data_IF_945571498783
#
_entry.id   IF_945571498783
#
_cell.length_a   1.000
_cell.length_b   1.000
_cell.length_c   1.000
_cell.angle_alpha   90.00
_cell.angle_beta   90.00
_cell.angle_gamma   90.00
#
_symmetry.space_group_name_H-M   'P 1'
#
loop_
_entity.id
_entity.type
_entity.pdbx_description
1 polymer ?
#
# COMPACT_ATOMS: atom_id res chain seq x y z
N UNK A 1 23.24 -2.37 -7.25
CA UNK A 1 22.31 -3.09 -7.10
C UNK A 1 21.17 -1.25 -6.51
N UNK A 2 20.13 -0.88 -6.64
CA UNK A 2 19.62 0.36 -6.33
C UNK A 2 18.75 0.10 -5.21
N UNK A 3 19.29 0.78 -4.03
CA UNK A 3 18.75 0.87 -2.82
C UNK A 3 17.63 1.54 -2.52
N UNK A 4 16.15 0.62 -1.49
CA UNK A 4 15.12 1.67 -1.68
C UNK A 4 15.31 2.52 -0.24
N UNK A 5 15.33 3.63 0.16
CA UNK A 5 15.59 4.99 0.52
C UNK A 5 14.70 4.83 1.66
N UNK A 6 13.98 4.44 3.00
CA UNK A 6 13.09 4.24 3.78
C UNK A 6 13.24 5.45 4.45
N UNK A 7 12.77 6.93 4.74
CA UNK A 7 12.35 7.04 5.95
C UNK A 7 11.59 6.64 6.89
N UNK A 8 12.40 6.37 8.52
CA UNK A 8 11.20 5.95 9.17
C UNK A 8 11.05 7.30 10.03
N UNK A 9 9.76 8.11 11.08
CA UNK A 9 9.50 8.79 12.09
C UNK A 9 9.12 8.00 12.67
N UNK A 10 9.20 7.62 14.34
CA UNK A 10 8.94 7.01 15.53
C UNK A 10 9.52 7.32 16.62
N UNK A 11 9.07 7.36 17.47
CA UNK A 11 10.10 7.83 18.41
C UNK A 11 10.13 6.87 19.20
N UNK A 12 9.85 5.52 19.04
CA UNK A 12 10.02 4.22 20.38
C UNK A 12 11.15 3.54 19.49
N UNK A 13 12.36 3.74 20.19
CA UNK A 13 13.67 3.31 19.80
C UNK A 13 13.04 0.93 19.46
N UNK A 14 12.37 0.98 20.48
CA UNK A 14 12.16 -0.49 20.27
C UNK A 14 11.54 -0.39 18.94
N UNK A 15 10.14 -0.29 18.49
CA UNK A 15 9.47 -0.32 17.42
C UNK A 15 10.44 0.41 16.42
N UNK A 16 11.31 1.15 16.41
CA UNK A 16 11.72 1.06 14.91
C UNK A 16 13.19 0.43 15.03
N UNK A 17 13.89 -0.26 15.85
CA UNK A 17 14.71 -1.72 15.80
C UNK A 17 13.74 -2.64 15.24
N UNK A 18 12.69 -2.73 15.59
CA UNK A 18 11.60 -4.22 15.06
C UNK A 18 11.69 -3.83 13.46
N UNK A 19 11.03 -2.37 12.84
CA UNK A 19 11.25 -2.37 11.65
C UNK A 19 12.04 -2.43 11.04
N UNK A 20 13.74 -2.14 11.38
CA UNK A 20 14.62 -2.14 11.07
C UNK A 20 15.20 -3.64 10.58
N UNK A 21 14.87 -4.62 11.64
CA UNK A 21 14.97 -5.79 11.65
C UNK A 21 14.41 -6.75 10.37
N UNK A 22 12.68 -6.33 10.25
CA UNK A 22 11.60 -7.15 10.00
C UNK A 22 12.44 -6.39 8.13
N UNK A 23 12.95 -5.11 7.82
CA UNK A 23 13.26 -5.36 6.69
C UNK A 23 14.84 -5.91 6.46
N UNK A 24 15.52 -5.99 7.40
CA UNK A 24 16.66 -7.08 6.79
C UNK A 24 16.55 -8.45 6.72
N UNK A 25 15.23 -8.97 6.59
CA UNK A 25 15.22 -10.58 6.81
C UNK A 25 14.69 -10.48 5.45
N UNK A 26 14.50 -8.88 4.52
CA UNK A 26 14.28 -9.75 3.06
C UNK A 26 15.48 -9.65 2.41
N UNK A 27 15.92 -10.70 1.21
CA UNK A 27 17.18 -10.82 0.72
C UNK A 27 17.50 -10.58 -0.80
N UNK A 28 16.13 -10.25 -1.42
CA UNK A 28 15.85 -9.60 -2.36
C UNK A 28 16.23 -8.37 -3.21
N UNK A 29 15.69 -7.79 -2.11
CA UNK A 29 15.64 -6.06 -2.61
C UNK A 29 16.42 -5.59 -0.97
N UNK A 30 17.34 -4.59 -1.49
CA UNK A 30 18.35 -3.70 -0.61
C UNK A 30 17.34 -2.27 -0.07
N UNK A 31 17.13 -2.40 1.67
CA UNK A 31 16.21 -1.48 2.24
C UNK A 31 17.56 -0.54 2.69
N UNK A 32 17.43 0.77 2.32
CA UNK A 32 18.26 1.92 3.41
C UNK A 32 17.66 2.76 3.84
N UNK A 33 17.42 2.06 5.89
CA UNK A 33 16.73 2.74 6.39
C UNK A 33 17.09 4.11 6.99
N UNK A 34 16.57 4.51 7.03
CA UNK A 34 17.18 6.09 8.01
C UNK A 34 16.24 6.62 9.18
N UNK A 35 16.63 6.95 10.17
CA UNK A 35 15.44 6.88 11.92
C UNK A 35 15.79 8.26 12.02
N UNK A 36 14.22 8.45 12.24
CA UNK A 36 14.28 9.83 13.01
C UNK A 36 13.37 9.92 14.41
N UNK A 37 12.99 9.88 15.38
CA UNK A 37 12.77 10.04 16.64
C UNK A 37 11.29 11.50 16.59
N UNK A 38 11.34 12.18 15.76
CA UNK A 38 10.72 13.24 15.86
C UNK A 38 9.96 13.60 14.64
N UNK A 39 8.80 14.07 14.44
CA UNK A 39 8.23 15.11 12.99
C UNK A 39 9.12 15.98 12.28
N UNK A 40 9.74 17.15 13.41
CA UNK A 40 10.65 18.17 13.12
C UNK A 40 11.89 17.65 12.30
N UNK A 41 12.82 16.69 13.43
CA UNK A 41 13.69 16.10 12.17
C UNK A 41 13.45 15.44 11.06
N UNK A 42 12.28 14.29 10.90
CA UNK A 42 11.99 13.70 9.87
C UNK A 42 11.85 15.03 8.68
N UNK A 43 11.34 16.05 9.27
CA UNK A 43 10.59 17.13 8.10
C UNK A 43 12.17 17.62 7.32
N UNK A 44 13.38 18.14 8.12
CA UNK A 44 14.52 18.52 7.70
C UNK A 44 14.99 17.48 6.90
N UNK A 45 15.25 16.23 7.13
CA UNK A 45 15.61 15.31 6.37
C UNK A 45 14.82 15.19 5.45
N UNK A 46 13.57 15.20 4.92
CA UNK A 46 12.55 15.13 3.75
C UNK A 46 13.35 16.39 2.53
N UNK A 47 13.63 17.85 3.00
CA UNK A 47 14.05 18.42 2.49
C UNK A 47 15.17 18.46 1.96
N UNK A 48 16.04 17.20 2.43
CA UNK A 48 17.43 16.98 1.92
C UNK A 48 16.84 16.12 0.21
N UNK A 49 15.59 15.88 0.37
CA UNK A 49 15.40 14.83 -0.69
C UNK A 49 16.36 13.68 -0.73
N UNK A 50 16.11 12.80 -2.18
CA UNK A 50 16.19 11.28 -2.03
C UNK A 50 15.91 10.02 -1.34
N UNK A 51 14.66 10.50 -1.04
CA UNK A 51 13.87 9.07 0.09
C UNK A 51 12.64 8.98 -0.68
N UNK A 52 12.83 7.01 -0.84
CA UNK A 52 11.77 6.58 -1.47
C UNK A 52 10.31 6.72 -1.05
N UNK A 53 10.17 6.51 0.50
CA UNK A 53 8.93 6.12 0.79
C UNK A 53 9.43 6.22 2.63
N UNK A 54 8.06 6.91 2.84
CA UNK A 54 7.86 7.12 4.48
C UNK A 54 7.67 5.75 5.03
N UNK A 55 7.53 5.98 6.13
CA UNK A 55 6.95 5.32 7.53
C UNK A 55 6.90 6.22 8.47
N UNK A 56 5.20 6.73 8.76
CA UNK A 56 5.20 7.44 9.70
C UNK A 56 4.33 7.09 10.73
N UNK A 57 5.35 7.31 11.78
CA UNK A 57 4.12 7.05 13.26
C UNK A 57 3.39 8.45 13.39
N UNK A 58 1.97 8.33 13.59
CA UNK A 58 1.49 9.51 14.07
C UNK A 58 1.43 10.01 15.47
N UNK A 59 1.63 9.77 16.30
CA UNK A 59 1.69 9.40 18.05
C UNK A 59 3.23 10.09 17.69
N UNK A 60 3.92 11.06 17.72
CA UNK A 60 5.16 11.92 17.91
C UNK A 60 5.22 12.63 19.09
N UNK A 61 6.34 12.47 19.99
CA UNK A 61 6.37 13.90 20.97
C UNK A 61 6.06 15.26 20.48
N UNK A 62 6.47 15.68 19.43
CA UNK A 62 6.25 16.89 18.61
C UNK A 62 5.04 17.11 17.59
N UNK A 63 4.43 15.94 17.42
CA UNK A 63 3.16 16.08 16.64
C UNK A 63 2.31 14.78 17.05
N UNK A 64 0.89 15.16 16.75
CA UNK A 64 -0.03 14.02 16.86
C UNK A 64 -0.96 13.84 15.76
N UNK A 65 -1.10 12.89 15.77
CA UNK A 65 -2.60 12.17 14.86
C UNK A 65 -2.58 12.60 13.87
N UNK A 66 -3.55 13.22 12.90
CA UNK A 66 -3.38 13.74 11.78
C UNK A 66 -2.92 14.59 11.26
N UNK A 67 -2.85 15.68 12.10
CA UNK A 67 -1.61 16.63 11.76
C UNK A 67 -0.07 16.21 11.21
N UNK A 68 0.01 15.18 12.41
CA UNK A 68 1.45 14.72 11.70
C UNK A 68 1.55 14.35 9.74
N UNK A 69 0.49 13.37 9.60
CA UNK A 69 -0.13 12.85 7.94
C UNK A 69 0.07 14.07 7.27
N UNK A 70 -0.67 14.97 8.12
CA UNK A 70 -1.05 16.13 6.97
C UNK A 70 0.29 16.97 6.72
N UNK A 71 1.18 17.43 7.67
CA UNK A 71 2.44 18.02 7.36
C UNK A 71 3.64 17.41 7.05
N UNK A 72 3.83 16.02 7.15
CA UNK A 72 4.49 14.96 6.36
C UNK A 72 3.90 15.23 4.60
N UNK A 73 2.80 15.11 4.11
CA UNK A 73 2.42 15.18 3.25
C UNK A 73 2.48 16.20 2.35
N UNK A 74 2.43 17.42 3.43
CA UNK A 74 2.65 18.80 2.48
C UNK A 74 4.10 19.00 2.10
N UNK A 75 5.03 18.64 2.98
CA UNK A 75 6.26 18.78 3.06
C UNK A 75 6.95 18.00 1.52
N UNK A 76 6.29 16.50 1.47
CA UNK A 76 6.67 15.62 0.65
C UNK A 76 5.84 15.21 -0.01
N UNK A 77 4.55 15.59 -1.04
CA UNK A 77 4.03 15.49 -1.42
C UNK A 77 4.30 14.20 -2.80
N UNK A 78 5.26 14.21 -3.13
CA UNK A 78 5.47 13.45 -4.06
C UNK A 78 5.83 12.18 -3.76
N UNK A 79 6.26 11.92 -2.11
CA UNK A 79 6.81 10.73 -1.70
C UNK A 79 5.59 9.54 -0.94
N UNK A 80 5.67 8.92 -0.98
CA UNK A 80 4.28 7.46 -0.80
C UNK A 80 4.81 7.78 0.92
N UNK A 81 3.65 7.64 1.27
CA UNK A 81 3.40 7.60 3.01
C UNK A 81 2.69 6.02 3.37
N UNK A 82 3.07 5.38 3.76
CA UNK A 82 2.75 4.63 5.30
C UNK A 82 2.51 4.57 6.44
N UNK A 83 1.80 4.86 6.90
CA UNK A 83 1.28 5.10 8.43
C UNK A 83 1.02 3.70 9.37
N UNK A 84 2.66 4.18 9.95
CA UNK A 84 2.15 3.41 11.49
C UNK A 84 1.66 3.44 12.46
N UNK A 85 0.37 2.45 13.27
CA UNK A 85 -0.50 3.03 14.11
C UNK A 85 -0.35 2.15 14.87
N UNK A 86 -0.47 2.61 16.79
CA UNK A 86 -1.37 1.73 17.74
C UNK A 86 -2.95 1.05 17.05
N UNK A 87 -3.09 0.19 18.02
CA UNK A 87 -4.82 -0.44 17.99
C UNK A 87 -5.38 0.49 18.29
N UNK A 88 -5.18 1.31 19.12
CA UNK A 88 -6.09 2.72 19.54
C UNK A 88 -6.70 3.27 18.62
N UNK A 89 -5.54 3.61 17.76
CA UNK A 89 -6.06 4.62 16.44
C UNK A 89 -5.89 4.36 15.14
N UNK A 90 -6.65 3.37 14.78
CA UNK A 90 -7.03 2.66 13.60
C UNK A 90 -7.84 3.54 12.80
N UNK A 91 -8.86 4.19 13.70
CA UNK A 91 -9.49 5.68 12.97
C UNK A 91 -8.61 6.25 12.56
N UNK A 92 -7.69 7.06 12.97
CA UNK A 92 -6.81 8.00 12.91
C UNK A 92 -6.10 7.28 11.50
N UNK A 93 -5.83 6.53 11.00
CA UNK A 93 -4.66 5.80 10.20
C UNK A 93 -5.61 5.32 8.91
N UNK A 94 -6.94 4.97 9.23
CA UNK A 94 -7.84 5.00 8.22
C UNK A 94 -8.74 6.51 7.38
N UNK A 95 -7.90 7.45 8.13
CA UNK A 95 -8.42 8.74 7.96
C UNK A 95 -7.13 9.04 6.86
N UNK A 96 -5.99 8.86 7.83
CA UNK A 96 -4.80 9.08 6.57
C UNK A 96 -4.47 8.79 5.29
N UNK A 97 -5.02 7.45 4.79
CA UNK A 97 -5.47 6.68 3.74
C UNK A 97 -6.92 7.27 3.03
N UNK A 98 -7.68 7.41 3.20
CA UNK A 98 -9.06 8.43 2.53
C UNK A 98 -8.11 9.99 2.46
N UNK A 99 -7.20 10.19 2.96
CA UNK A 99 -6.63 11.55 2.74
C UNK A 99 -5.26 11.52 1.48
N UNK A 100 -4.72 10.13 1.26
CA UNK A 100 -3.98 9.91 0.22
C UNK A 100 -2.41 9.42 0.69
N UNK A 101 -2.83 8.75 2.42
CA UNK A 101 -1.76 7.80 2.39
C UNK A 101 -1.68 6.61 1.73
N UNK A 102 -0.94 5.97 1.35
CA UNK A 102 -0.52 4.59 0.61
C UNK A 102 -1.09 3.33 1.14
N UNK A 103 -1.14 3.35 2.35
CA UNK A 103 -1.40 2.32 3.36
C UNK A 103 -1.39 2.79 4.64
N UNK A 104 -1.67 1.54 5.62
CA UNK A 104 -1.31 2.20 7.11
C UNK A 104 -0.99 0.11 7.52
N UNK A 105 -0.22 0.39 8.52
CA UNK A 105 0.15 -0.76 9.27
C UNK A 105 -0.20 -1.18 10.89
N UNK A 106 -0.78 -1.65 11.36
CA UNK A 106 -1.05 -1.49 13.09
C UNK A 106 0.26 -2.28 13.55
N UNK A 107 0.61 -1.44 14.26
CA UNK A 107 1.96 -2.52 14.83
C UNK A 107 1.22 -3.33 15.99
N UNK A 108 2.25 -4.06 16.39
CA UNK A 108 2.15 -5.52 16.69
C UNK A 108 1.40 -6.55 15.94
N UNK A 109 1.22 -6.26 14.84
CA UNK A 109 0.32 -6.93 13.96
C UNK A 109 0.93 -7.20 12.77
N UNK A 110 2.38 -6.64 12.14
CA UNK A 110 3.12 -6.31 11.04
C UNK A 110 4.28 -7.33 10.81
N UNK A 111 4.09 -7.96 10.06
CA UNK A 111 5.70 -8.68 10.25
C UNK A 111 6.41 -7.97 8.44
N UNK A 112 7.29 -9.39 8.49
CA UNK A 112 8.67 -8.96 7.54
C UNK A 112 7.90 -8.54 5.87
N UNK A 113 7.20 -9.61 6.00
CA UNK A 113 6.15 -9.86 4.82
C UNK A 113 5.45 -8.80 4.44
N UNK A 114 4.15 -8.51 4.96
CA UNK A 114 3.73 -7.37 4.61
C UNK A 114 4.17 -6.39 4.83
N UNK A 115 5.15 -5.53 5.86
CA UNK A 115 5.91 -4.54 5.47
C UNK A 115 6.72 -4.07 4.39
N UNK A 116 7.57 -5.14 3.82
CA UNK A 116 7.88 -4.87 3.01
C UNK A 116 6.86 -4.96 1.51
N UNK A 117 5.90 -5.68 1.66
CA UNK A 117 4.86 -5.65 0.40
C UNK A 117 4.53 -4.53 0.48
N UNK A 118 3.69 -3.90 1.84
CA UNK A 118 2.92 -2.08 1.60
C UNK A 118 3.94 -1.21 1.24
N UNK A 119 5.39 -1.05 1.11
CA UNK A 119 6.57 -0.52 0.99
C UNK A 119 6.68 -0.64 -0.49
N UNK A 120 6.54 -1.39 -0.86
CA UNK A 120 6.65 -1.83 -2.25
C UNK A 120 5.57 -1.21 -3.26
N UNK A 121 4.12 -1.69 -2.86
CA UNK A 121 3.27 -0.84 -3.61
C UNK A 121 2.82 0.54 -3.09
N UNK A 122 3.29 1.02 -2.27
CA UNK A 122 3.16 2.37 -2.02
C UNK A 122 4.11 3.00 -2.97
N UNK A 123 5.25 2.35 -3.47
CA UNK A 123 6.10 3.18 -4.15
C UNK A 123 5.43 2.62 -5.71
N UNK A 124 5.17 1.48 -5.95
CA UNK A 124 4.91 1.33 -7.59
C UNK A 124 3.19 2.09 -8.23
N UNK A 125 2.77 2.40 -6.94
CA UNK A 125 1.40 3.34 -6.77
C UNK A 125 1.48 5.10 -7.10
N UNK A 126 2.56 5.03 -6.82
CA UNK A 126 3.56 6.79 -6.56
C UNK A 126 4.08 7.00 -8.17
N UNK A 127 5.24 5.21 -8.89
CA UNK A 127 5.95 5.20 -9.96
C UNK A 127 4.37 5.49 -11.22
N UNK A 128 2.97 5.01 -10.88
CA UNK A 128 2.20 4.72 -11.75
C UNK A 128 2.39 3.27 -12.54
N UNK A 129 3.46 2.50 -11.63
CA UNK A 129 2.97 1.38 -12.11
C UNK A 129 2.19 0.01 -11.31
N UNK A 130 0.85 0.48 -11.07
CA UNK A 130 -0.05 0.07 -10.84
C UNK A 130 -0.17 -1.78 -11.39
N UNK A 131 0.07 -2.80 -10.51
CA UNK A 131 -0.61 -3.48 -10.92
C UNK A 131 -2.20 -3.93 -11.41
N UNK A 132 -2.44 -4.34 -12.93
CA UNK A 132 -3.71 -4.57 -13.12
C UNK A 132 -4.22 -5.52 -13.15
N UNK A 133 -5.63 -6.49 -12.70
CA UNK A 133 -5.85 -7.82 -12.76
C UNK A 133 -6.75 -7.47 -13.59
N UNK A 134 -6.76 -8.55 -14.75
CA UNK A 134 -7.96 -8.75 -15.27
C UNK A 134 -8.79 -9.79 -14.44
N UNK A 135 -10.50 -9.46 -14.71
CA UNK A 135 -10.83 -10.59 -14.12
C UNK A 135 -10.90 -12.30 -13.86
N UNK A 136 -10.48 -12.47 -15.05
CA UNK A 136 -10.10 -13.83 -14.90
C UNK A 136 -8.77 -14.44 -14.42
N UNK A 137 -7.84 -13.51 -14.03
CA UNK A 137 -6.20 -13.28 -13.35
C UNK A 137 -7.09 -13.41 -12.11
N UNK A 138 -7.77 -12.68 -11.45
CA UNK A 138 -8.32 -12.35 -10.03
C UNK A 138 -8.63 -13.46 -9.18
N UNK A 139 -9.11 -14.93 -9.96
CA UNK A 139 -9.53 -16.07 -10.14
C UNK A 139 -8.66 -17.22 -9.46
N UNK A 140 -7.35 -16.58 -9.76
CA UNK A 140 -5.96 -17.66 -9.72
C UNK A 140 -6.15 -17.29 -8.04
N UNK A 141 -6.38 -15.94 -7.34
CA UNK A 141 -5.99 -15.99 -6.07
C UNK A 141 -7.22 -16.15 -5.18
N UNK A 142 -7.62 -17.29 -5.22
CA UNK A 142 -8.65 -17.83 -4.78
C UNK A 142 -8.53 -18.33 -3.05
N UNK A 143 -7.17 -18.73 -2.63
CA UNK A 143 -7.26 -18.59 -0.67
C UNK A 143 -7.25 -20.12 -0.79
N UNK A 144 -7.02 -20.74 -2.10
CA UNK A 144 -7.27 -22.40 -1.73
C UNK A 144 -5.73 -22.80 -1.87
N UNK A 145 -5.39 -24.42 -1.46
CA UNK A 145 -4.28 -24.76 -1.13
C UNK A 145 -3.11 -23.71 -1.13
N UNK A 146 -2.74 -23.19 -0.06
CA UNK A 146 -1.54 -22.20 0.05
C UNK A 146 -1.81 -20.87 -0.84
N UNK A 147 -2.21 -20.96 -2.26
CA UNK A 147 -2.78 -19.33 -2.80
C UNK A 147 -3.10 -18.30 -1.96
N UNK A 148 -3.04 -17.40 -2.29
CA UNK A 148 -3.39 -15.80 -1.86
C UNK A 148 -4.83 -15.96 -2.24
N UNK A 149 -5.40 -14.92 -0.94
CA UNK A 149 -7.04 -15.00 -1.16
C UNK A 149 -7.01 -13.10 -1.50
N UNK A 150 -7.34 -12.75 -2.68
CA UNK A 150 -7.67 -11.95 -3.00
C UNK A 150 -9.01 -11.42 -3.49
N UNK A 151 -9.54 -10.22 -3.26
CA UNK A 151 -11.08 -9.73 -3.37
C UNK A 151 -10.82 -8.34 -4.92
N UNK A 152 -12.10 -8.17 -5.62
CA UNK A 152 -12.23 -6.56 -6.01
C UNK A 152 -13.40 -5.90 -5.43
N UNK A 153 -12.84 -4.61 -4.91
CA UNK A 153 -14.02 -3.84 -4.60
C UNK A 153 -13.87 -2.63 -4.94
N UNK A 154 -15.12 -2.07 -5.88
CA UNK A 154 -14.98 -0.76 -6.20
C UNK A 154 -13.64 -0.41 -7.49
N UNK A 155 -13.43 -1.14 -7.90
CA UNK A 155 -11.83 -1.15 -9.01
C UNK A 155 -10.63 -1.38 -8.36
N UNK A 156 -10.51 -1.53 -6.86
CA UNK A 156 -9.45 -2.35 -6.03
C UNK A 156 -9.54 -3.40 -5.67
N UNK A 157 -8.50 -4.24 -5.89
CA UNK A 157 -8.04 -5.57 -5.28
C UNK A 157 -7.10 -5.31 -4.21
N UNK A 158 -7.70 -6.08 -3.18
CA UNK A 158 -7.54 -6.26 -1.89
C UNK A 158 -6.84 -7.78 -1.69
N UNK A 159 -5.94 -7.97 -0.81
CA UNK A 159 -5.21 -8.96 0.03
C UNK A 159 -6.17 -9.30 1.19
N UNK A 160 -7.00 -10.57 1.08
CA UNK A 160 -7.68 -10.95 2.48
C UNK A 160 -7.32 -12.05 2.89
N UNK A 161 -5.30 -12.11 2.66
CA UNK A 161 -5.20 -13.45 3.01
C UNK A 161 -4.65 -13.72 4.35
N UNK A 162 -4.73 -12.40 5.51
CA UNK A 162 -4.53 -12.87 6.75
C UNK A 162 -5.52 -12.11 7.37
N UNK A 163 -6.86 -12.63 6.99
CA UNK A 163 -8.32 -12.33 7.57
C UNK A 163 -8.09 -13.54 8.16
N UNK A 164 -8.46 -13.65 9.60
CA UNK A 164 -9.31 -15.32 10.17
C UNK A 164 -10.57 -15.37 9.59
N UNK A 165 -11.42 -14.18 8.81
CA UNK A 165 -12.59 -14.44 8.54
C UNK A 165 -13.11 -15.25 7.13
N UNK A 166 -11.53 -14.79 6.36
CA UNK A 166 -11.65 -15.59 4.77
C UNK A 166 -11.07 -17.02 5.17
N UNK A 167 -11.57 -17.92 5.23
CA UNK A 167 -10.97 -19.46 5.46
C UNK A 167 -10.92 -20.37 3.95
N UNK A 168 -9.86 -20.28 3.57
CA UNK A 168 -9.52 -21.31 2.43
C UNK A 168 -10.45 -20.33 1.56
N UNK A 169 -10.43 -19.36 1.35
CA UNK A 169 -11.05 -18.17 0.32
C UNK A 169 -12.45 -18.04 0.45
N UNK A 170 -13.31 -18.70 1.44
CA UNK A 170 -14.40 -18.49 1.58
C UNK A 170 -14.77 -17.92 3.02
N UNK A 171 -15.54 -16.66 2.64
CA UNK A 171 -16.16 -15.31 3.89
C UNK A 171 -17.66 -16.24 4.18
N UNK A 172 -17.67 -16.05 5.28
CA UNK A 172 -19.60 -16.43 5.92
C UNK A 172 -20.00 -17.50 5.11
N UNK A 173 -19.50 -18.26 4.32
CA UNK A 173 -20.26 -19.03 3.23
C UNK A 173 -20.62 -18.34 1.89
N UNK A 174 -20.65 -17.37 2.07
CA UNK A 174 -21.52 -16.39 0.61
C UNK A 174 -20.66 -15.91 -0.25
N UNK A 175 -18.96 -15.13 0.24
CA UNK A 175 -18.67 -14.73 -0.78
C UNK A 175 -16.63 -15.61 -1.15
N UNK A 176 -16.51 -15.69 -1.84
CA UNK A 176 -15.05 -16.14 -2.56
C UNK A 176 -14.08 -15.35 -2.76
N UNK A 177 -13.06 -15.44 -2.22
CA UNK A 177 -12.18 -15.15 -3.05
C UNK A 177 -12.16 -15.07 -4.48
N UNK A 178 -10.92 -14.63 -5.42
CA UNK A 178 -10.81 -14.50 -6.77
C UNK A 178 -11.89 -13.50 -7.48
N UNK A 179 -12.92 -13.06 -6.59
CA UNK A 179 -14.08 -12.19 -6.79
C UNK A 179 -14.12 -11.21 -6.95
N UNK A 180 -14.88 -10.36 -7.94
CA UNK A 180 -15.35 -8.68 -7.60
C UNK A 180 -16.74 -8.89 -6.63
N UNK A 181 -16.27 -8.35 -5.50
CA UNK A 181 -17.69 -8.05 -4.01
C UNK A 181 -18.07 -6.45 -4.50
N UNK A 182 -17.82 -5.70 -5.16
CA UNK A 182 -18.71 -4.60 -5.54
C UNK A 182 -20.38 -4.55 -5.87
N UNK A 183 -21.36 -5.43 -5.95
CA UNK A 183 -22.35 -5.62 -6.65
C UNK A 183 -22.72 -6.54 -4.89
N UNK A 184 -22.03 -7.31 -4.43
CA UNK A 184 -22.47 -8.30 -3.00
C UNK A 184 -22.27 -7.63 -2.02
N UNK A 185 -21.93 -6.20 -1.79
CA UNK A 185 -21.67 -5.54 -0.72
C UNK A 185 -22.80 -4.53 -0.31
N UNK A 186 -24.26 -4.72 -1.35
CA UNK A 186 -25.07 -3.84 -1.22
C UNK A 186 -26.06 -4.08 -0.15
N UNK A 187 -25.99 -5.77 0.33
CA UNK A 187 -26.91 -6.36 1.60
C UNK A 187 -25.95 -6.54 2.70
N UNK A 188 -24.78 -6.22 2.27
CA UNK A 188 -23.82 -7.32 3.71
C UNK A 188 -23.97 -6.23 4.87
N UNK A 189 -23.82 -6.89 6.04
CA UNK A 189 -23.87 -6.33 7.21
C UNK A 189 -22.96 -5.67 7.96
N UNK A 190 -22.13 -5.35 6.61
CA UNK A 190 -21.28 -3.82 7.51
C UNK A 190 -20.98 -3.85 6.32
N UNK A 191 -20.06 -1.95 5.72
CA UNK A 191 -19.69 -0.63 5.18
C UNK A 191 -18.47 -1.14 4.32
N UNK A 192 -18.50 -0.47 3.47
CA UNK A 192 -16.93 -0.50 2.49
C UNK A 192 -15.52 -0.70 3.81
N UNK A 193 -15.87 0.15 4.47
CA UNK A 193 -15.00 0.47 5.54
C UNK A 193 -14.27 -0.85 6.27
N UNK A 194 -14.46 -1.48 6.09
CA UNK A 194 -14.00 -3.43 6.24
C UNK A 194 -12.97 -3.94 5.19
N UNK A 195 -12.93 -3.24 4.29
CA UNK A 195 -11.56 -3.09 3.12
C UNK A 195 -10.47 -2.22 3.12
N UNK A 196 -10.90 -0.85 4.32
CA UNK A 196 -9.99 -0.39 4.26
C UNK A 196 -8.39 -1.01 4.91
N UNK A 197 -8.67 -2.10 5.87
CA UNK A 197 -7.70 -3.12 6.34
C UNK A 197 -7.04 -3.87 5.84
N UNK A 198 -7.03 -3.67 4.43
CA UNK A 198 -6.54 -4.97 3.69
C UNK A 198 -5.86 -4.35 2.71
N UNK A 199 -4.57 -5.35 2.40
CA UNK A 199 -3.88 -4.22 1.50
C UNK A 199 -4.35 -4.37 0.41
N UNK A 200 -4.13 -3.14 -0.51
CA UNK A 200 -4.70 -2.85 -2.00
C UNK A 200 -3.59 -3.90 -2.81
N UNK A 201 -3.57 -4.95 -3.57
CA UNK A 201 -2.64 -5.03 -4.29
C UNK A 201 -2.66 -4.55 -5.84
N UNK A 202 -3.43 -3.92 -6.32
CA UNK A 202 -3.96 -3.21 -7.41
C UNK A 202 -4.78 -2.89 -7.97
N UNK A 203 -5.33 -2.95 -9.10
CA UNK A 203 -6.59 -2.40 -9.49
C UNK A 203 -7.36 -3.26 -10.20
N UNK A 204 -8.69 -3.67 -10.44
CA UNK A 204 -9.12 -4.52 -11.18
C UNK A 204 -9.90 -3.65 -12.89
N UNK A 205 -9.09 -3.72 -13.81
CA UNK A 205 -9.24 -3.28 -14.99
C UNK A 205 -9.94 -4.00 -15.64
N UNK A 206 -11.02 -3.58 -16.53
CA UNK A 206 -11.70 -4.71 -17.70
C UNK A 206 -11.34 -4.51 -18.85
N UNK A 207 -9.91 -3.65 -19.49
CA UNK A 207 -9.71 -3.83 -20.81
C UNK A 207 -8.03 -4.31 -20.29
N UNK A 208 -7.32 -4.45 -21.31
CA UNK A 208 -6.04 -5.63 -21.46
C UNK A 208 -5.00 -4.42 -20.43
N UNK A 209 -3.80 -4.78 -20.06
CA UNK A 209 -3.26 -4.66 -19.00
C UNK A 209 -2.63 -3.02 -19.14
N UNK A 210 -2.50 -1.74 -18.69
CA UNK A 210 -2.51 -0.62 -19.45
C UNK A 210 -0.71 -0.48 -20.09
N UNK A 211 -0.26 -1.32 -19.51
CA UNK A 211 1.34 -1.87 -20.10
C UNK A 211 1.36 -1.73 -22.08
N UNK A 212 0.12 -2.59 -22.25
CA UNK A 212 -0.34 -2.67 -23.87
C UNK A 212 -1.03 -1.45 -24.32
N UNK A 213 -1.81 -0.67 -23.75
CA UNK A 213 -2.55 0.31 -24.32
C UNK A 213 -1.46 1.30 -24.31
N UNK A 214 -0.36 1.63 -23.30
CA UNK A 214 0.79 2.43 -23.56
C UNK A 214 1.48 1.64 -24.68
N UNK A 215 2.22 0.91 -24.88
CA UNK A 215 2.45 0.57 -26.05
C UNK A 215 1.83 0.62 -27.54
N UNK A 216 0.59 0.54 -27.95
CA UNK A 216 0.01 1.01 -28.73
C UNK A 216 -0.30 2.50 -28.85
N UNK A 217 -0.33 3.57 -27.71
CA UNK A 217 -0.52 4.60 -28.07
C UNK A 217 1.27 5.35 -28.21
N UNK A 218 2.24 5.07 -27.83
CA UNK A 218 3.32 5.18 -28.30
C UNK A 218 3.81 4.75 -29.57
N UNK A 219 3.58 3.48 -30.03
CA UNK A 219 3.65 3.08 -31.62
C UNK A 219 2.75 3.89 -32.43
N UNK A 220 1.67 4.45 -31.99
CA UNK A 220 0.71 5.34 -32.95
C UNK A 220 1.36 6.92 -32.74
N UNK A 221 2.12 7.17 -32.03
CA UNK A 221 2.59 8.64 -32.27
C UNK A 221 3.99 8.82 -32.64
N UNK A 222 4.88 7.22 -32.79
CA UNK A 222 6.08 7.40 -33.82
C UNK A 222 5.56 7.31 -34.63
N UNK A 223 4.45 6.74 -35.50
CA UNK A 223 3.73 6.57 -36.98
C UNK A 223 3.43 8.01 -37.21
N UNK A 224 3.04 8.74 -36.52
CA UNK A 224 2.16 10.68 -36.93
C UNK A 224 3.90 11.28 -36.97
N UNK A 225 4.73 10.53 -36.10
CA UNK A 225 6.05 11.81 -36.84
C UNK A 225 6.55 11.21 -37.56
N UNK A 226 6.71 10.04 -38.42
CA UNK A 226 7.05 9.64 -39.71
C UNK A 226 6.23 9.93 -40.68
N UNK A 227 4.76 10.30 -40.69
CA UNK A 227 3.95 10.69 -41.63
C UNK A 227 3.65 12.37 -41.80
N UNK A 228 4.73 12.87 -41.65
CA UNK A 228 4.30 14.59 -41.17
C UNK A 228 3.49 15.03 -41.92
N UNK A 229 2.42 15.68 -40.86
CA UNK A 229 1.87 17.17 -41.18
C UNK A 229 1.72 17.89 -39.84
#
# INVERSE_FOLDING_TARGET
MDRIKVLLIEDNPGDARLIHEMLAEEKKILFDLEWRDRLSSGLERLAEGGIDVILLDLMLPDSRGFDTFTRTQAQAPEIPVVVLTGLSDEALAIRAVRKGAQDYLVKGKVDSNLLVRSILYAIARRLGEEKYFAIDDLKRFDGKEGRPAYIAFKGRVYDVSNSRLWINGLHLGAHHAGSDLTENMMGAPHGEEVFIKFHVVGELSHEEPFRDRLVRRIKHRVIKRKKGL
#
